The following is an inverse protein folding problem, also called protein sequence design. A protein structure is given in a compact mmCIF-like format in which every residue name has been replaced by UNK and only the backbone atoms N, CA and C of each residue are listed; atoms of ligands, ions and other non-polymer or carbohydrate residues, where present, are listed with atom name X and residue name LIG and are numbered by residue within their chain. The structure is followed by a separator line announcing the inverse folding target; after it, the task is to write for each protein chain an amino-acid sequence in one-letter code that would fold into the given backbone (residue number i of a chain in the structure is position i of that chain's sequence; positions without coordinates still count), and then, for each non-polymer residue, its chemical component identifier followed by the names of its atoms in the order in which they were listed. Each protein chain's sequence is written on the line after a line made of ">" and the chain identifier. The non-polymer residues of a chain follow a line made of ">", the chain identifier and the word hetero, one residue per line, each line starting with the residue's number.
data_IF_752800026974
#
_entry.id   IF_752800026974
#
_cell.length_a   1.000
_cell.length_b   1.000
_cell.length_c   1.000
_cell.angle_alpha   90.00
_cell.angle_beta   90.00
_cell.angle_gamma   90.00
#
_symmetry.space_group_name_H-M   'P 1'
#
loop_
_entity.id
_entity.type
_entity.pdbx_description
1 polymer ?
#
# COMPACT_ATOMS: atom_id res chain seq x y z
N UNK A 1 -10.01 -23.15 -0.79
CA UNK A 1 -10.54 -23.59 -2.36
C UNK A 1 -11.24 -22.33 -2.90
N UNK A 2 -10.31 -21.81 -3.80
CA UNK A 2 -11.09 -20.05 -4.42
C UNK A 2 -12.37 -19.81 -4.69
N UNK A 3 -13.38 -19.68 -4.22
CA UNK A 3 -15.06 -19.38 -5.13
C UNK A 3 -14.79 -18.55 -6.33
N UNK A 4 -15.29 -20.04 -7.42
CA UNK A 4 -15.55 -19.17 -8.53
C UNK A 4 -16.89 -18.53 -9.13
N UNK A 5 -16.70 -17.48 -10.19
CA UNK A 5 -18.03 -16.66 -10.51
C UNK A 5 -19.17 -17.52 -10.58
N UNK A 6 -19.26 -18.55 -10.83
CA UNK A 6 -20.49 -18.90 -11.43
C UNK A 6 -21.10 -19.77 -9.75
N UNK A 7 -20.65 -20.06 -8.75
CA UNK A 7 -20.77 -19.91 -7.28
C UNK A 7 -21.74 -19.30 -6.53
N UNK A 8 -22.70 -19.91 -5.38
CA UNK A 8 -23.62 -18.80 -4.60
C UNK A 8 -22.14 -17.84 -4.11
N UNK A 9 -22.91 -16.63 -3.68
CA UNK A 9 -21.71 -15.77 -3.34
C UNK A 9 -21.88 -15.57 -2.06
N UNK A 10 -20.47 -15.32 -1.34
CA UNK A 10 -20.12 -15.49 -0.07
C UNK A 10 -20.72 -14.65 1.16
N UNK A 11 -21.98 -13.66 0.68
CA UNK A 11 -22.64 -12.75 1.52
C UNK A 11 -24.21 -13.53 1.99
N UNK A 12 -24.57 -14.33 1.28
CA UNK A 12 -25.56 -15.14 1.47
C UNK A 12 -26.66 -14.91 0.81
N UNK A 13 -26.62 -13.79 -0.03
CA UNK A 13 -27.73 -13.25 -1.09
C UNK A 13 -28.42 -14.31 -2.15
N UNK A 14 -28.02 -15.59 -1.55
CA UNK A 14 -28.31 -16.52 -2.93
C UNK A 14 -28.40 -16.09 -4.30
N UNK A 15 -27.61 -15.51 -4.46
CA UNK A 15 -26.72 -14.90 -6.01
C UNK A 15 -25.33 -15.23 -6.51
N UNK A 16 -25.26 -15.54 -7.49
CA UNK A 16 -23.60 -16.14 -7.86
C UNK A 16 -22.85 -15.02 -7.78
N UNK A 17 -21.59 -15.53 -7.32
CA UNK A 17 -20.58 -14.46 -6.86
C UNK A 17 -20.39 -13.13 -8.54
N UNK A 18 -20.36 -13.82 -9.66
CA UNK A 18 -20.29 -12.97 -10.58
C UNK A 18 -21.22 -11.62 -10.60
N UNK A 19 -22.56 -11.82 -10.18
CA UNK A 19 -23.49 -11.20 -10.15
C UNK A 19 -23.92 -9.55 -9.04
N UNK A 20 -22.72 -10.18 -8.27
CA UNK A 20 -23.27 -10.01 -6.88
C UNK A 20 -22.13 -8.69 -6.38
N UNK A 21 -20.77 -9.66 -6.14
CA UNK A 21 -19.61 -8.93 -5.28
C UNK A 21 -18.37 -9.17 -6.42
N UNK A 22 -18.39 -9.49 -7.71
CA UNK A 22 -18.16 -9.26 -9.24
C UNK A 22 -18.53 -8.33 -10.51
N UNK A 23 -19.68 -8.09 -10.19
CA UNK A 23 -20.64 -7.51 -11.32
C UNK A 23 -20.10 -6.21 -11.62
N UNK A 24 -19.19 -6.06 -12.77
CA UNK A 24 -19.52 -4.78 -13.46
C UNK A 24 -20.30 -3.66 -13.71
N UNK A 25 -21.08 -4.59 -13.49
CA UNK A 25 -22.59 -3.38 -14.62
C UNK A 25 -23.50 -2.50 -12.77
N UNK A 26 -22.71 -3.36 -11.43
CA UNK A 26 -23.08 -2.68 -10.66
C UNK A 26 -21.92 -1.61 -10.39
N UNK A 27 -20.60 -1.60 -10.87
CA UNK A 27 -19.99 -0.60 -10.81
C UNK A 27 -20.58 0.65 -11.47
N UNK A 28 -21.53 1.65 -10.99
CA UNK A 28 -21.95 3.10 -11.82
C UNK A 28 -20.61 3.75 -12.43
N UNK A 29 -19.39 3.76 -12.55
CA UNK A 29 -18.37 4.61 -12.29
C UNK A 29 -17.38 4.29 -13.30
N UNK A 30 -17.39 6.40 -13.96
CA UNK A 30 -16.29 6.26 -15.05
C UNK A 30 -14.70 5.43 -14.64
N UNK A 31 -14.47 4.74 -15.82
CA UNK A 31 -12.56 4.34 -16.14
C UNK A 31 -12.33 5.81 -15.92
N UNK A 32 -10.50 5.26 -14.43
CA UNK A 32 -10.34 6.18 -14.70
C UNK A 32 -9.33 6.85 -15.74
N UNK A 33 -8.75 7.91 -15.94
CA UNK A 33 -8.28 8.01 -17.19
C UNK A 33 -7.05 9.20 -16.39
N UNK A 34 -5.72 9.15 -16.96
CA UNK A 34 -4.96 9.57 -16.54
C UNK A 34 -5.01 11.30 -16.90
N UNK A 35 -5.17 11.96 -15.99
CA UNK A 35 -5.41 13.07 -16.41
C UNK A 35 -3.95 14.04 -16.45
N UNK A 36 -3.76 15.49 -16.03
CA UNK A 36 -2.67 16.08 -16.49
C UNK A 36 -2.10 16.26 -14.61
N UNK A 37 -1.06 15.89 -14.96
CA UNK A 37 -0.15 16.17 -13.61
C UNK A 37 0.48 17.55 -13.74
N UNK A 38 0.37 18.36 -12.62
CA UNK A 38 0.89 19.28 -11.85
C UNK A 38 2.58 19.47 -11.63
N UNK A 39 3.32 20.12 -11.91
CA UNK A 39 4.62 20.47 -11.85
C UNK A 39 5.34 19.72 -10.10
N UNK A 40 6.28 19.26 -10.24
CA UNK A 40 6.85 19.13 -8.44
C UNK A 40 7.23 19.80 -7.92
N UNK A 41 6.56 19.57 -6.43
CA UNK A 41 6.53 20.82 -5.93
C UNK A 41 8.27 20.71 -5.31
N UNK A 42 8.55 21.68 -4.27
CA UNK A 42 10.05 22.06 -4.08
C UNK A 42 10.26 21.78 -2.24
N UNK A 43 10.78 21.05 -2.54
CA UNK A 43 11.58 20.25 -1.14
C UNK A 43 12.59 21.27 -0.35
N UNK A 44 12.08 21.91 0.99
CA UNK A 44 13.40 22.99 1.38
C UNK A 44 15.03 22.15 1.06
N UNK A 45 15.95 23.48 1.23
CA UNK A 45 17.18 22.75 1.06
C UNK A 45 17.82 22.38 2.98
N UNK A 46 17.24 22.66 3.64
CA UNK A 46 17.31 22.31 4.88
C UNK A 46 16.87 20.38 5.07
N UNK A 47 16.23 19.89 4.18
CA UNK A 47 15.77 18.70 4.48
C UNK A 47 16.50 17.58 3.50
N UNK A 48 17.37 16.31 4.56
CA UNK A 48 17.96 15.55 3.92
C UNK A 48 17.42 14.98 3.14
N UNK A 49 18.20 14.52 1.83
CA UNK A 49 17.54 14.15 0.32
C UNK A 49 18.11 13.05 0.33
N UNK A 50 17.20 11.76 0.16
CA UNK A 50 17.53 10.35 0.07
C UNK A 50 18.98 10.34 -1.01
N UNK A 51 19.41 9.08 -1.07
CA UNK A 51 20.92 8.97 -2.11
C UNK A 51 20.15 8.95 -3.57
N UNK A 52 19.60 8.88 -4.12
CA UNK A 52 19.24 8.73 -5.61
C UNK A 52 18.62 9.80 -5.72
N UNK A 53 18.14 11.09 -5.18
CA UNK A 53 18.09 12.13 -5.51
C UNK A 53 19.36 12.85 -6.55
N UNK A 54 20.24 12.64 -5.82
CA UNK A 54 21.45 13.22 -5.99
C UNK A 54 22.30 12.15 -7.15
N UNK A 55 21.90 11.07 -7.81
CA UNK A 55 22.24 10.06 -8.50
C UNK A 55 22.97 8.58 -8.02
N UNK A 56 22.66 8.74 -6.89
CA UNK A 56 22.67 7.29 -6.07
C UNK A 56 22.45 6.63 -6.43
N UNK A 57 22.61 4.92 -5.63
CA UNK A 57 22.48 3.69 -6.57
C UNK A 57 20.71 3.38 -6.04
N UNK A 58 20.10 3.10 -6.66
CA UNK A 58 18.51 2.47 -6.23
C UNK A 58 18.10 1.11 -6.36
N UNK A 59 18.26 0.06 -5.91
CA UNK A 59 18.01 -1.08 -5.58
C UNK A 59 18.26 -1.68 -4.30
N UNK A 60 17.94 -3.23 -4.92
CA UNK A 60 17.33 -3.89 -3.43
C UNK A 60 18.08 -3.60 -1.95
N UNK A 61 19.74 -3.70 -2.45
CA UNK A 61 20.83 -4.01 -1.27
C UNK A 61 20.46 -5.26 -0.62
N UNK A 62 21.26 -5.24 0.58
CA UNK A 62 20.95 -6.47 1.50
C UNK A 62 19.58 -6.39 2.66
N UNK A 63 19.45 -7.32 3.17
CA UNK A 63 18.20 -7.17 4.03
C UNK A 63 18.52 -6.07 5.35
N UNK A 64 17.58 -5.38 5.15
CA UNK A 64 17.75 -3.76 6.67
C UNK A 64 17.64 -4.77 8.25
N UNK A 65 18.68 -4.98 8.68
CA UNK A 65 18.74 -5.38 10.27
C UNK A 65 19.20 -4.15 10.80
N UNK A 66 18.51 -4.18 11.87
CA UNK A 66 18.31 -3.32 13.12
C UNK A 66 19.25 -3.08 14.37
N UNK A 67 20.08 -2.23 14.24
CA UNK A 67 20.69 -1.85 16.26
C UNK A 67 19.53 -1.00 16.47
N UNK A 68 19.49 -0.85 18.22
CA UNK A 68 18.51 0.07 18.70
C UNK A 68 18.57 1.17 18.24
N UNK A 69 19.59 1.56 17.78
CA UNK A 69 19.78 3.54 16.97
C UNK A 69 19.16 3.53 15.62
N UNK A 70 19.67 2.27 15.08
CA UNK A 70 18.78 2.39 13.55
C UNK A 70 17.72 2.20 13.69
N UNK A 71 17.35 1.30 14.62
CA UNK A 71 15.65 1.12 15.02
C UNK A 71 14.70 2.30 15.35
N UNK A 72 15.68 3.48 16.37
CA UNK A 72 14.72 4.32 16.59
C UNK A 72 14.90 5.36 15.48
N UNK A 73 15.71 5.12 14.56
CA UNK A 73 15.56 6.32 13.12
C UNK A 73 14.07 6.12 12.35
N UNK A 74 14.09 4.60 12.51
CA UNK A 74 13.00 3.96 11.30
C UNK A 74 11.96 4.19 12.00
N UNK A 75 11.68 4.02 13.38
CA UNK A 75 10.45 4.50 14.05
C UNK A 75 10.08 5.71 13.40
N UNK A 76 10.65 7.00 13.98
CA UNK A 76 10.79 8.17 13.78
C UNK A 76 10.36 8.75 12.17
N UNK A 77 10.84 7.84 10.88
CA UNK A 77 10.44 7.87 10.17
C UNK A 77 8.95 7.27 9.24
N UNK A 78 8.68 5.97 10.48
CA UNK A 78 7.33 5.18 9.85
C UNK A 78 6.28 6.16 10.59
N UNK A 79 6.40 6.70 11.90
CA UNK A 79 5.90 7.66 12.79
C UNK A 79 5.33 8.75 11.70
N UNK A 80 6.13 9.47 11.10
CA UNK A 80 5.88 10.84 10.33
C UNK A 80 4.93 10.09 9.26
N UNK A 81 5.12 8.97 8.20
CA UNK A 81 4.83 8.19 7.29
C UNK A 81 2.91 8.29 8.06
N UNK A 82 3.07 7.76 8.68
CA UNK A 82 1.58 7.17 9.43
C UNK A 82 0.70 8.33 9.67
N UNK A 83 1.10 9.94 10.40
CA UNK A 83 0.84 11.32 10.55
C UNK A 83 0.23 11.76 9.52
N UNK A 84 1.70 11.63 8.51
CA UNK A 84 1.25 11.62 7.07
C UNK A 84 -0.32 11.14 6.36
N UNK A 85 -0.19 10.01 6.19
CA UNK A 85 -0.98 9.43 5.54
C UNK A 85 -2.78 9.81 6.08
N UNK A 86 -2.62 9.94 7.47
CA UNK A 86 -3.92 10.11 8.12
C UNK A 86 -4.58 11.25 7.53
N UNK A 87 -3.25 12.64 7.57
CA UNK A 87 -3.45 14.03 7.10
C UNK A 87 -4.08 13.65 5.87
N UNK A 88 -3.52 13.33 4.40
CA UNK A 88 -3.85 12.85 3.48
C UNK A 88 -5.33 12.41 3.44
N UNK A 89 -5.29 11.37 4.04
CA UNK A 89 -6.78 10.57 3.86
C UNK A 89 -8.14 11.61 3.99
N UNK A 90 -7.39 12.69 5.19
CA UNK A 90 -8.65 13.49 5.98
C UNK A 90 -9.16 14.59 4.65
N UNK A 91 -8.42 14.76 3.35
CA UNK A 91 -8.37 15.55 2.44
C UNK A 91 -9.44 14.62 1.00
N UNK A 92 -9.66 13.91 1.33
CA UNK A 92 -10.52 12.96 0.65
C UNK A 92 -12.19 13.33 0.73
N UNK A 93 -12.20 13.48 -0.60
CA UNK A 93 -13.88 13.66 -0.81
C UNK A 93 -14.31 14.29 -1.85
N UNK A 94 -15.64 13.69 -2.81
CA UNK A 94 -15.96 14.02 -3.69
C UNK A 94 -15.44 15.44 -4.87
N UNK A 95 -15.34 15.40 -5.49
CA UNK A 95 -14.69 16.61 -6.38
C UNK A 95 -13.06 16.91 -6.17
N UNK A 96 -12.21 16.56 -4.47
CA UNK A 96 -11.07 16.71 -4.98
C UNK A 96 -10.00 16.12 -5.74
N UNK A 97 -9.05 16.48 -6.58
CA UNK A 97 -8.33 16.09 -6.66
C UNK A 97 -7.14 15.19 -6.20
N UNK A 98 -6.33 13.95 -6.86
CA UNK A 98 -5.52 13.69 -6.28
C UNK A 98 -4.20 14.38 -6.18
N UNK A 99 -3.95 15.48 -6.99
CA UNK A 99 -2.90 16.79 -6.58
C UNK A 99 -3.21 17.16 -5.30
N UNK A 100 -4.36 17.37 -5.11
CA UNK A 100 -4.51 18.14 -4.08
C UNK A 100 -3.89 17.03 -2.44
N UNK A 101 -4.57 16.28 -2.75
CA UNK A 101 -4.04 15.03 -1.75
C UNK A 101 -2.49 15.08 -1.90
N UNK A 102 -1.89 15.14 -2.56
CA UNK A 102 0.00 14.96 -3.02
C UNK A 102 -0.10 16.66 -2.22
N UNK A 103 -0.64 17.64 -2.62
CA UNK A 103 -0.25 19.41 -1.98
C UNK A 103 -0.57 18.83 -0.78
N UNK A 104 -1.56 18.26 0.31
CA UNK A 104 -1.30 17.83 1.91
C UNK A 104 -0.44 17.41 2.12
N UNK A 105 -0.32 16.02 1.55
CA UNK A 105 1.23 15.14 1.79
C UNK A 105 2.20 15.77 1.72
N UNK A 106 2.61 16.58 1.06
CA UNK A 106 3.89 17.02 0.38
C UNK A 106 4.22 18.28 1.64
N UNK A 107 2.76 19.22 1.77
CA UNK A 107 3.15 19.99 3.11
C UNK A 107 3.19 19.49 4.32
N UNK A 108 2.81 17.96 4.71
CA UNK A 108 2.76 17.41 6.07
C UNK A 108 4.37 16.95 6.15
N UNK A 109 4.75 16.51 5.06
CA UNK A 109 6.25 15.63 5.05
C UNK A 109 7.00 17.06 5.52
N UNK A 110 6.90 17.86 4.67
CA UNK A 110 8.18 19.34 5.13
C UNK A 110 8.02 20.19 6.54
N UNK A 111 6.49 19.89 6.87
CA UNK A 111 6.22 20.64 8.26
C UNK A 111 6.89 19.78 9.30
N UNK A 112 7.52 18.45 8.63
CA UNK A 112 7.76 17.56 9.97
C UNK A 112 9.23 17.09 9.78
N UNK A 113 10.21 17.91 8.39
CA UNK A 113 11.47 18.07 8.22
C UNK A 113 11.38 16.45 7.46
N UNK A 114 11.08 15.92 7.14
CA UNK A 114 10.74 14.62 5.83
C UNK A 114 10.89 14.51 4.93
N UNK A 115 11.88 14.15 4.15
CA UNK A 115 11.87 14.24 2.22
C UNK A 115 10.88 12.85 2.17
N UNK A 116 9.67 13.21 0.99
CA UNK A 116 8.68 12.15 0.41
C UNK A 116 9.54 11.34 0.03
N UNK A 117 9.31 10.23 -0.13
CA UNK A 117 10.66 9.46 -0.77
C UNK A 117 10.54 8.88 -2.09
N UNK A 118 9.00 8.84 -2.74
CA UNK A 118 8.40 8.57 -3.58
C UNK A 118 9.39 9.84 -4.67
N UNK A 119 9.63 10.87 -4.56
CA UNK A 119 9.60 12.31 -5.27
C UNK A 119 10.90 12.02 -6.25
N UNK A 120 11.28 11.55 -6.79
CA UNK A 120 12.41 11.69 -7.46
C UNK A 120 12.97 10.36 -7.74
N UNK A 121 12.32 9.21 -7.05
CA UNK A 121 12.51 7.99 -6.62
C UNK A 121 12.05 7.50 -8.48
N UNK A 122 13.44 6.87 -9.14
CA UNK A 122 13.22 6.52 -10.89
C UNK A 122 12.30 7.47 -10.89
N UNK A 123 12.32 8.56 -11.22
CA UNK A 123 12.00 9.62 -11.74
C UNK A 123 10.45 9.66 -11.75
N UNK A 124 10.08 9.08 -10.54
CA UNK A 124 8.49 9.32 -10.20
C UNK A 124 8.28 10.85 -9.54
N UNK A 125 7.18 11.57 -10.27
CA UNK A 125 6.75 12.81 -10.50
C UNK A 125 6.38 13.68 -8.91
N UNK A 126 5.89 12.72 -8.00
CA UNK A 126 4.68 13.49 -7.15
C UNK A 126 5.69 12.76 -6.02
N UNK A 127 4.88 13.32 -4.62
CA UNK A 127 5.40 13.11 -2.87
C UNK A 127 4.29 12.03 -2.61
N UNK A 128 3.53 11.38 -3.15
CA UNK A 128 2.84 10.18 -2.41
C UNK A 128 2.26 9.42 -4.34
N UNK A 129 1.81 8.29 -4.04
CA UNK A 129 1.16 7.52 -5.02
C UNK A 129 -0.71 8.10 -4.34
N UNK A 130 -1.51 7.69 -5.47
CA UNK A 130 -2.64 8.17 -5.70
C UNK A 130 -3.90 6.96 -6.47
N UNK A 131 -3.55 5.58 -5.81
CA UNK A 131 -4.26 4.86 -7.09
C UNK A 131 -5.95 4.49 -7.29
N UNK A 132 -6.51 5.22 -7.62
CA UNK A 132 -8.15 4.81 -7.74
C UNK A 132 -8.74 3.87 -8.38
N UNK A 133 -9.52 3.56 -8.04
CA UNK A 133 -10.40 2.29 -8.26
C UNK A 133 -9.82 0.51 -8.85
N UNK A 134 -10.06 1.14 -10.18
CA UNK A 134 -9.31 0.25 -11.05
C UNK A 134 -7.47 0.19 -11.20
N UNK A 135 -6.62 0.85 -11.03
CA UNK A 135 -5.30 1.22 -10.50
C UNK A 135 -5.12 0.33 -9.07
N UNK A 136 -4.29 -0.23 -9.47
CA UNK A 136 -3.21 -1.22 -8.72
C UNK A 136 -2.32 -0.98 -7.63
N UNK A 137 -1.35 -0.18 -7.83
CA UNK A 137 -0.27 0.94 -7.56
C UNK A 137 0.31 2.05 -8.14
N UNK A 138 1.27 2.27 -7.72
CA UNK A 138 1.69 4.03 -8.54
C UNK A 138 0.95 4.62 -9.03
N UNK A 139 -0.46 5.00 -8.70
CA UNK A 139 -1.00 6.26 -9.74
C UNK A 139 -0.25 7.51 -9.20
N UNK A 140 -0.69 8.11 -10.07
CA UNK A 140 0.37 9.27 -10.22
C UNK A 140 -0.45 10.27 -9.71
N UNK A 141 -0.51 11.26 -8.56
CA UNK A 141 -1.67 12.60 -8.24
C UNK A 141 -1.56 13.59 -9.38
N UNK A 142 -2.47 13.76 -9.93
CA UNK A 142 -3.28 14.16 -11.19
C UNK A 142 -4.01 15.15 -10.91
N UNK A 143 -5.18 15.74 -12.36
CA UNK A 143 -6.15 16.86 -12.03
C UNK A 143 -7.47 15.80 -11.91
N UNK A 144 -7.26 14.52 -12.08
CA UNK A 144 -8.52 13.75 -11.68
C UNK A 144 -9.03 14.26 -10.41
N UNK A 145 -10.57 15.10 -10.38
CA UNK A 145 -11.35 14.85 -9.18
C UNK A 145 -12.24 13.72 -8.69
N UNK A 146 -12.24 13.03 -7.60
CA UNK A 146 -12.58 12.23 -7.06
C UNK A 146 -14.20 11.88 -7.15
N UNK A 147 -14.94 11.29 -7.45
CA UNK A 147 -16.48 10.99 -7.63
C UNK A 147 -16.60 10.05 -5.98
N UNK A 148 -17.93 9.90 -6.22
CA UNK A 148 -18.56 9.52 -5.11
C UNK A 148 -18.93 8.34 -5.34
N UNK A 149 -18.59 7.15 -4.23
CA UNK A 149 -18.56 5.64 -5.03
C UNK A 149 -16.80 5.46 -5.34
N UNK A 150 -16.03 5.99 -5.76
CA UNK A 150 -14.71 5.84 -5.31
C UNK A 150 -14.30 5.24 -4.13
N UNK A 151 -12.87 4.27 -4.65
CA UNK A 151 -12.42 4.21 -3.49
C UNK A 151 -10.62 4.62 -3.95
N UNK A 152 -9.78 5.17 -3.21
CA UNK A 152 -8.54 5.45 -3.42
C UNK A 152 -7.31 4.84 -2.49
N UNK A 153 -6.94 4.37 -2.93
CA UNK A 153 -5.06 3.36 -1.95
C UNK A 153 -4.84 5.09 -2.21
N UNK A 154 -4.18 5.93 -0.93
CA UNK A 154 -2.72 6.80 -0.97
C UNK A 154 -1.38 6.52 -0.05
N UNK A 155 -0.48 5.91 -0.53
CA UNK A 155 0.69 5.25 -0.33
C UNK A 155 1.67 6.37 -0.16
N UNK A 156 2.61 6.14 1.37
CA UNK A 156 3.01 7.74 1.25
C UNK A 156 4.65 7.32 2.22
N UNK A 157 5.90 7.38 1.63
CA UNK A 157 6.93 6.50 2.46
C UNK A 157 7.65 7.94 2.67
N UNK A 158 8.19 8.31 4.36
CA UNK A 158 9.11 9.44 4.66
C UNK A 158 10.37 8.89 4.60
N UNK A 159 11.25 10.06 4.09
CA UNK A 159 12.36 9.70 4.73
C UNK A 159 13.05 10.65 5.80
N UNK A 160 13.15 10.02 6.96
CA UNK A 160 13.82 10.99 7.91
C UNK A 160 14.94 10.00 8.88
N UNK A 161 15.79 11.07 9.33
CA UNK A 161 17.21 10.48 10.16
C UNK A 161 18.38 9.27 9.07
N UNK A 162 17.64 9.24 7.70
CA UNK A 162 18.84 8.35 7.22
C UNK A 162 17.39 7.19 6.74
N UNK A 163 16.40 6.72 7.65
CA UNK A 163 15.62 5.76 7.26
C UNK A 163 14.50 5.94 6.51
N UNK A 164 13.79 5.53 5.71
CA UNK A 164 12.51 5.62 5.16
C UNK A 164 11.26 4.44 5.81
N UNK A 165 10.16 5.38 5.98
CA UNK A 165 9.05 4.38 6.55
C UNK A 165 7.86 4.34 5.74
N UNK A 166 7.04 3.31 5.72
CA UNK A 166 5.98 3.10 4.72
C UNK A 166 4.84 2.42 4.95
N UNK A 167 4.00 3.37 4.73
CA UNK A 167 2.58 3.04 4.50
C UNK A 167 1.44 3.23 3.56
N UNK A 168 0.48 2.39 3.36
CA UNK A 168 -0.74 2.72 2.54
C UNK A 168 -1.99 2.31 3.23
N UNK A 169 -3.30 3.38 2.66
CA UNK A 169 -4.28 2.88 2.61
C UNK A 169 -5.40 3.08 1.97
N UNK A 170 -6.51 2.53 1.77
CA UNK A 170 -7.26 2.12 0.57
C UNK A 170 -8.54 3.23 1.21
N UNK A 171 -8.79 4.36 1.16
CA UNK A 171 -10.02 5.72 1.57
C UNK A 171 -11.11 5.42 0.87
N UNK A 172 -12.47 5.18 1.49
CA UNK A 172 -13.58 5.46 0.55
C UNK A 172 -13.99 6.66 0.25
N UNK A 173 -14.46 7.29 -0.58
CA UNK A 173 -14.69 8.60 -1.03
C UNK A 173 -16.43 8.59 -1.56
N UNK A 174 -16.55 9.28 -0.30
CA UNK A 174 -18.37 9.43 0.08
C UNK A 174 -19.20 8.09 0.57
N UNK A 175 -20.08 8.19 -0.26
CA UNK A 175 -21.04 6.74 -0.37
C UNK A 175 -20.60 5.19 -1.33
N UNK A 176 -19.64 4.26 -0.75
CA UNK A 176 -19.74 3.52 -1.79
C UNK A 176 -20.37 2.21 -1.75
N UNK A 177 -20.36 1.51 -2.70
CA UNK A 177 -21.35 0.12 -2.73
C UNK A 177 -20.57 -0.83 -1.82
N UNK A 178 -21.45 -1.51 -1.10
CA UNK A 178 -21.23 -2.49 -0.53
C UNK A 178 -20.26 -3.74 -0.64
N UNK A 179 -20.11 -3.90 -2.34
CA UNK A 179 -19.56 -5.37 -2.68
C UNK A 179 -17.80 -4.47 -2.81
N UNK A 180 -18.01 -2.97 -2.89
CA UNK A 180 -16.33 -2.75 -3.31
C UNK A 180 -15.85 -2.03 -1.14
N UNK A 181 -16.82 -1.62 -0.55
CA UNK A 181 -16.48 -1.39 0.81
C UNK A 181 -16.02 -2.49 1.04
N UNK A 182 -16.50 -4.01 0.75
CA UNK A 182 -16.05 -5.09 1.15
C UNK A 182 -14.64 -5.38 0.67
N UNK A 183 -14.23 -5.17 -0.75
CA UNK A 183 -12.90 -5.56 -0.89
C UNK A 183 -12.08 -4.98 -0.19
N UNK A 184 -12.17 -3.46 0.40
CA UNK A 184 -11.56 -2.62 0.86
C UNK A 184 -11.04 -3.25 2.43
N UNK A 185 -12.38 -3.97 2.96
CA UNK A 185 -12.06 -4.21 4.55
C UNK A 185 -11.86 -5.46 4.44
N UNK A 186 -11.66 -6.68 3.16
CA UNK A 186 -10.66 -7.69 3.04
C UNK A 186 -9.34 -7.98 2.99
N UNK A 187 -9.08 -6.45 2.23
CA UNK A 187 -8.16 -6.01 1.95
C UNK A 187 -7.16 -5.98 3.30
N UNK A 188 -7.50 -4.77 4.37
CA UNK A 188 -7.09 -4.33 5.28
C UNK A 188 -6.77 -5.53 6.53
N UNK A 189 -7.74 -6.50 6.69
CA UNK A 189 -7.95 -7.85 7.56
C UNK A 189 -6.86 -8.40 6.46
N UNK A 190 -6.47 -8.94 5.63
CA UNK A 190 -5.75 -9.47 4.62
C UNK A 190 -4.33 -9.20 5.14
N UNK A 191 -3.91 -8.35 5.15
CA UNK A 191 -2.87 -7.70 5.74
C UNK A 191 -2.28 -7.46 7.33
N UNK A 192 -3.33 -6.98 7.81
CA UNK A 192 -2.78 -7.87 9.40
C UNK A 192 -2.70 -9.01 9.57
N UNK A 193 -3.39 -10.12 8.44
CA UNK A 193 -3.80 -11.31 8.68
C UNK A 193 -1.90 -11.83 8.84
N UNK A 194 -1.67 -11.37 7.55
CA UNK A 194 0.27 -11.49 6.94
C UNK A 194 0.99 -11.16 8.43
N UNK A 195 0.31 -10.01 8.16
CA UNK A 195 1.73 -9.65 9.79
C UNK A 195 2.09 -10.42 11.06
N UNK A 196 0.18 -10.64 10.80
CA UNK A 196 0.26 -11.85 12.46
C UNK A 196 0.83 -12.76 12.44
N UNK A 197 1.05 -13.59 11.04
CA UNK A 197 2.10 -14.95 10.62
C UNK A 197 3.27 -14.52 10.89
N UNK A 198 4.09 -13.02 11.05
CA UNK A 198 5.38 -13.36 11.67
C UNK A 198 5.69 -13.19 12.25
N UNK A 199 6.96 -14.33 12.73
CA UNK A 199 7.71 -14.42 13.55
C UNK A 199 9.09 -14.68 13.50
N UNK A 200 10.47 -14.61 14.40
CA UNK A 200 11.74 -15.23 14.13
C UNK A 200 11.68 -16.52 13.15
N UNK A 201 12.71 -16.84 12.79
CA UNK A 201 12.95 -17.77 12.13
C UNK A 201 11.81 -18.74 11.20
N UNK A 202 11.06 -18.12 11.24
CA UNK A 202 9.27 -18.12 10.27
C UNK A 202 10.13 -18.26 8.36
N UNK A 203 9.67 -19.00 7.54
CA UNK A 203 9.64 -18.71 6.49
C UNK A 203 9.07 -17.50 5.95
N UNK A 204 9.51 -16.82 5.00
CA UNK A 204 9.08 -15.66 4.59
C UNK A 204 7.22 -15.36 3.66
N UNK A 205 7.55 -17.03 2.73
CA UNK A 205 6.34 -17.21 2.55
C UNK A 205 5.00 -17.60 3.47
N UNK A 206 5.41 -17.52 4.94
CA UNK A 206 4.54 -18.13 5.61
C UNK A 206 3.57 -16.70 5.53
N UNK A 207 3.72 -15.79 5.34
CA UNK A 207 3.33 -14.24 5.28
C UNK A 207 1.99 -14.69 4.28
N UNK A 208 2.54 -14.97 3.28
CA UNK A 208 1.32 -15.76 1.75
C UNK A 208 0.54 -16.83 2.09
N UNK A 209 0.93 -17.58 2.94
CA UNK A 209 0.58 -18.40 3.51
C UNK A 209 -0.93 -18.77 4.52
N UNK A 210 -0.59 -17.37 4.94
CA UNK A 210 -1.54 -16.63 5.60
C UNK A 210 -2.74 -16.16 5.03
N UNK A 211 -2.47 -14.90 4.02
CA UNK A 211 -3.10 -14.46 3.11
C UNK A 211 -3.73 -14.92 2.49
N UNK A 212 -3.12 -15.70 1.41
CA UNK A 212 -4.42 -16.53 0.20
C UNK A 212 -5.14 -16.98 0.63
N UNK A 213 -5.09 -18.14 1.45
CA UNK A 213 -6.53 -18.73 1.99
C UNK A 213 -7.48 -17.66 2.67
N UNK A 214 -7.59 -16.71 3.30
CA UNK A 214 -8.11 -15.58 3.82
C UNK A 214 -8.78 -15.09 2.40
N UNK A 215 -8.57 -14.35 1.62
CA UNK A 215 -8.55 -13.87 0.57
C UNK A 215 -9.21 -14.72 -0.62
N UNK A 216 -9.19 -15.89 -0.74
CA UNK A 216 -9.67 -17.01 -1.67
C UNK A 216 -11.09 -17.11 -1.09
N UNK A 217 -11.80 -17.15 -0.29
CA UNK A 217 -13.12 -17.60 0.17
C UNK A 217 -14.01 -16.35 0.12
N UNK A 218 -13.67 -15.01 -1.09
CA UNK A 218 -13.94 -14.49 -1.14
C UNK A 218 -13.99 -14.05 -2.89
N UNK A 219 -13.37 -15.11 -3.28
CA UNK A 219 -13.26 -15.15 -4.93
C UNK A 219 -12.47 -13.84 -5.32
N UNK A 220 -11.99 -13.46 -4.66
CA UNK A 220 -10.73 -12.29 -5.11
C UNK A 220 -9.57 -12.94 -5.43
N UNK A 221 -8.72 -12.00 -6.10
CA UNK A 221 -7.49 -12.43 -6.60
C UNK A 221 -6.40 -11.38 -6.10
N UNK A 222 -5.07 -12.07 -6.06
CA UNK A 222 -3.91 -11.16 -5.57
C UNK A 222 -3.02 -11.16 -6.30
N UNK A 223 -2.54 -9.60 -6.70
CA UNK A 223 -1.48 -9.32 -7.88
C UNK A 223 0.07 -9.83 -7.16
N UNK A 224 0.42 -10.29 -8.00
CA UNK A 224 1.68 -11.20 -7.71
C UNK A 224 3.25 -10.81 -8.03
N UNK A 225 3.16 -9.82 -9.26
CA UNK A 225 4.06 -8.80 -9.41
C UNK A 225 4.75 -7.72 -8.67
N UNK A 226 3.94 -7.12 -8.01
CA UNK A 226 3.98 -6.31 -6.94
C UNK A 226 3.97 -7.00 -5.19
N UNK A 227 5.02 -6.57 -4.49
CA UNK A 227 4.53 -7.07 -2.94
C UNK A 227 5.27 -6.66 -2.08
N UNK A 228 5.53 -6.58 -0.98
CA UNK A 228 6.67 -6.06 0.02
C UNK A 228 8.14 -6.02 -0.10
N UNK A 229 8.60 -5.22 0.62
CA UNK A 229 10.07 -5.68 0.56
C UNK A 229 10.82 -5.26 1.84
N UNK A 230 12.30 -5.65 2.34
CA UNK A 230 12.91 -4.99 3.02
C UNK A 230 12.86 -3.45 3.05
N UNK A 231 12.77 -2.74 4.11
CA UNK A 231 12.63 -1.12 4.07
C UNK A 231 13.69 -0.57 4.93
N UNK A 232 14.36 0.72 5.19
CA UNK A 232 15.28 1.23 6.28
C UNK A 232 16.08 2.07 5.67
N UNK A 233 16.91 2.00 5.17
CA UNK A 233 18.49 2.66 4.67
C UNK A 233 18.16 3.25 2.92
N UNK A 234 17.70 2.17 2.65
CA UNK A 234 17.22 1.53 1.07
C UNK A 234 15.60 1.49 1.60
N UNK A 235 15.22 2.31 0.54
CA UNK A 235 13.52 2.24 0.61
C UNK A 235 13.11 0.86 0.02
N UNK A 236 13.90 0.56 -1.39
CA UNK A 236 12.70 -0.86 -1.78
C UNK A 236 13.95 -1.53 -1.14
N UNK A 237 14.55 -2.75 -0.42
CA UNK A 237 15.48 -3.33 0.18
C UNK A 237 14.72 -5.11 -0.08
N UNK A 238 15.65 -6.17 -0.05
CA UNK A 238 15.91 -7.45 0.05
C UNK A 238 14.98 -7.47 1.49
N UNK A 239 14.38 -8.74 1.67
CA UNK A 239 13.82 -9.70 0.06
C UNK A 239 12.40 -8.83 0.25
N UNK A 240 12.43 -9.14 -1.23
CA UNK A 240 10.60 -9.12 -1.87
C UNK A 240 10.09 -9.97 -0.90
N UNK A 241 8.73 -9.84 -0.76
CA UNK A 241 7.75 -9.99 -0.28
C UNK A 241 6.65 -10.63 -0.34
N UNK A 242 6.33 -11.42 -0.96
CA UNK A 242 5.24 -12.38 -1.83
C UNK A 242 4.02 -12.10 -0.83
N UNK A 243 2.73 -11.53 -1.50
CA UNK A 243 1.41 -11.68 -1.45
C UNK A 243 0.83 -13.29 -1.92
N UNK A 244 1.45 -14.04 -2.40
CA UNK A 244 1.26 -14.94 -2.82
C UNK A 244 2.23 -15.89 -2.94
N UNK A 245 1.54 -17.30 -2.87
CA UNK A 245 2.07 -18.52 -2.25
C UNK A 245 3.49 -19.10 -3.37
N UNK A 246 4.67 -18.44 -2.99
CA UNK A 246 6.01 -19.53 -3.83
C UNK A 246 6.23 -20.16 -3.32
N UNK A 247 6.07 -21.56 -3.48
CA UNK A 247 6.33 -22.83 -2.28
C UNK A 247 7.72 -23.29 -2.54
N UNK A 248 8.57 -22.29 -3.71
CA UNK A 248 10.39 -22.65 -3.19
C UNK A 248 11.16 -21.32 -2.36
N UNK A 249 10.01 -20.49 -2.42
CA UNK A 249 10.78 -19.72 -1.26
C UNK A 249 11.00 -20.28 0.04
N UNK A 250 12.51 -20.03 0.42
CA UNK A 250 13.47 -20.17 1.87
C UNK A 250 13.67 -19.31 2.47
N UNK A 251 13.71 -17.90 2.16
CA UNK A 251 14.30 -16.72 3.23
C UNK A 251 13.60 -17.06 4.71
N UNK A 252 14.00 -16.62 5.41
CA UNK A 252 13.83 -16.63 6.94
C UNK A 252 13.54 -15.08 7.45
N UNK A 253 12.92 -15.18 8.07
CA UNK A 253 11.91 -13.82 8.86
C UNK A 253 13.00 -13.72 10.38
N UNK A 254 14.25 -13.22 10.39
CA UNK A 254 15.66 -12.38 11.12
C UNK A 254 14.94 -11.80 11.98
N UNK A 255 15.50 -11.68 13.67
CA UNK A 255 15.06 -10.31 14.64
C UNK A 255 15.80 -9.46 14.09
N UNK A 256 15.04 -8.22 14.55
CA UNK A 256 15.04 -6.47 14.02
C UNK A 256 15.01 -6.71 11.86
N UNK A 257 14.97 -7.26 11.65
CA UNK A 257 14.82 -7.47 10.51
C UNK A 257 13.16 -6.40 9.97
N UNK A 258 13.78 -5.29 8.90
CA UNK A 258 12.33 -4.41 8.49
C UNK A 258 11.62 -4.90 7.39
N UNK A 259 10.33 -5.24 7.24
CA UNK A 259 9.75 -5.23 6.11
C UNK A 259 8.36 -4.61 5.45
N UNK A 260 8.01 -4.44 4.43
CA UNK A 260 6.38 -3.99 4.17
C UNK A 260 6.01 -5.29 4.32
N UNK A 261 4.32 -5.39 4.45
CA UNK A 261 3.58 -6.21 4.09
C UNK A 261 2.38 -5.60 3.21
N UNK A 262 2.06 -5.58 2.37
CA UNK A 262 1.17 -4.86 1.62
C UNK A 262 0.64 -5.36 -0.01
N UNK A 263 -0.13 -6.44 0.41
CA UNK A 263 -1.26 -7.17 -0.47
C UNK A 263 -2.16 -6.29 -1.19
N UNK A 264 -1.87 -6.38 -2.57
CA UNK A 264 -2.92 -5.89 -3.66
C UNK A 264 -3.85 -7.02 -3.95
N UNK A 265 -5.55 -6.47 -3.30
CA UNK A 265 -6.08 -7.61 -3.96
C UNK A 265 -7.19 -6.51 -4.59
N UNK A 266 -7.45 -8.30 -5.55
CA UNK A 266 -9.01 -7.04 -7.07
C UNK A 266 -9.95 -7.81 -6.77
N UNK A 267 -11.01 -7.34 -7.14
CA UNK A 267 -12.47 -7.97 -7.14
C UNK A 267 -12.29 -8.73 -8.48
N UNK A 268 -11.58 -8.33 -9.41
CA UNK A 268 -11.56 -9.07 -10.80
C UNK A 268 -10.42 -9.96 -10.97
N UNK A 269 -9.47 -9.57 -12.12
CA UNK A 269 -8.22 -10.46 -12.89
C UNK A 269 -7.08 -10.03 -12.17
N UNK A 270 -6.34 -10.79 -11.76
CA UNK A 270 -4.65 -10.09 -11.37
C UNK A 270 -3.63 -9.83 -12.49
N UNK A 271 -4.07 -9.76 -14.08
CA UNK A 271 -3.28 -9.60 -15.03
C UNK A 271 -4.29 -7.91 -15.32
N UNK A 272 -2.89 -6.93 -15.93
CA UNK A 272 -2.24 -5.58 -15.63
C UNK A 272 -1.69 -5.14 -16.74
N UNK A 273 -1.79 -3.81 -17.34
CA UNK A 273 -1.47 -3.21 -17.63
C UNK A 273 -0.63 -1.30 -17.55
N UNK A 274 0.43 -1.64 -17.72
CA UNK A 274 1.38 -0.05 -17.60
C UNK A 274 0.64 1.28 -18.56
N UNK A 275 0.14 2.43 -17.76
CA UNK A 275 -0.10 3.36 -18.30
C UNK A 275 0.94 4.00 -18.94
N UNK A 276 0.58 5.12 -19.88
CA UNK A 276 1.48 5.86 -20.74
C UNK A 276 2.13 6.61 -20.21
N UNK A 277 1.93 6.69 -18.44
CA UNK A 277 2.94 7.68 -17.66
C UNK A 277 4.09 6.72 -17.19
N UNK A 278 4.16 5.63 -17.73
CA UNK A 278 5.82 4.96 -17.08
C UNK A 278 4.99 4.17 -15.66
N UNK A 279 4.25 4.39 -15.24
CA UNK A 279 4.13 3.93 -13.76
C UNK A 279 2.64 3.46 -12.91
N UNK A 280 1.60 3.93 -13.72
CA UNK A 280 0.65 3.44 -13.31
C UNK A 280 -0.23 2.54 -13.67
N UNK A 281 -0.21 1.36 -13.08
CA UNK A 281 -0.45 0.25 -13.13
C UNK A 281 -2.10 0.02 -12.96
N UNK A 282 -3.05 -0.26 -14.21
CA UNK A 282 -4.11 -1.07 -14.73
C UNK A 282 -4.90 -2.19 -14.50
N UNK A 283 -5.22 -2.95 -13.59
CA UNK A 283 -6.55 -3.79 -13.87
C UNK A 283 -6.86 -3.64 -15.14
N UNK A 284 -6.38 -5.04 -15.84
CA UNK A 284 -7.47 -5.02 -17.54
C UNK A 284 -8.06 -5.45 -17.48
N UNK A 285 -9.26 -5.09 -16.82
CA UNK A 285 -10.56 -5.52 -16.39
C UNK A 285 -11.27 -4.49 -16.01
N UNK A 286 -10.76 -3.04 -15.36
CA UNK A 286 -11.15 -2.49 -14.92
C UNK A 286 -12.11 -2.45 -13.49
N UNK A 287 -12.17 -3.54 -12.90
CA UNK A 287 -12.43 -4.16 -11.64
C UNK A 287 -11.82 -3.46 -10.47
N UNK A 288 -11.94 -2.81 -9.19
CA UNK A 288 -11.09 -1.99 -8.60
C UNK A 288 -10.00 -3.29 -7.95
N UNK A 289 -9.19 -2.55 -7.17
CA UNK A 289 -8.38 -3.33 -6.61
C UNK A 289 -8.29 -2.06 -5.05
N UNK A 290 -7.64 -2.59 -4.24
CA UNK A 290 -7.32 -2.42 -2.92
C UNK A 290 -5.93 -2.84 -2.77
N UNK A 291 -5.36 -1.72 -1.58
CA UNK A 291 -4.12 -2.17 -0.94
C UNK A 291 -3.70 -1.52 0.36
N UNK A 292 -3.51 -2.14 1.86
CA UNK A 292 -2.96 -1.46 2.65
C UNK A 292 -1.75 -2.01 2.75
N UNK A 293 -1.05 -1.47 3.46
CA UNK A 293 0.56 -1.44 4.11
C UNK A 293 0.87 -0.88 5.58
N UNK A 294 1.34 -2.02 5.77
CA UNK A 294 2.44 -1.52 7.18
C UNK A 294 4.21 -1.54 6.83
N UNK A 295 4.74 -0.57 7.23
CA UNK A 295 6.21 -1.24 7.95
C UNK A 295 6.04 -1.72 9.23
N UNK A 296 6.93 -3.21 9.29
CA UNK A 296 7.01 -3.59 10.48
C UNK A 296 8.51 -3.74 10.87
N UNK A 297 8.79 -4.62 12.17
CA UNK A 297 10.60 -5.26 12.44
C UNK A 297 9.85 -6.41 13.30
N UNK A 298 10.31 -7.70 12.48
CA UNK A 298 10.27 -9.02 13.32
C UNK A 298 11.41 -8.49 14.89
N UNK A 299 10.86 -9.07 15.47
CA UNK A 299 11.20 -9.07 17.18
C UNK A 299 11.95 -10.16 17.58
N UNK A 300 12.82 -10.62 18.98
CA UNK A 300 13.45 -12.06 18.99
C UNK A 300 11.94 -12.83 19.37
N UNK A 301 10.65 -12.37 19.36
CA UNK A 301 9.43 -13.14 19.81
C UNK A 301 8.08 -13.34 18.71
N UNK A 302 8.08 -12.27 18.17
CA UNK A 302 7.01 -11.93 16.90
C UNK A 302 7.34 -10.50 15.97
N UNK A 303 6.26 -9.71 16.22
CA UNK A 303 6.41 -8.63 15.25
C UNK A 303 5.92 -7.47 15.81
N UNK A 304 6.56 -6.18 15.66
CA UNK A 304 6.24 -4.96 15.99
C UNK A 304 5.78 -3.82 14.73
N UNK A 305 4.06 -3.18 14.84
CA UNK A 305 4.08 -2.25 14.00
C UNK A 305 4.49 -1.38 14.00
N UNK A 306 5.62 -0.74 12.68
CA UNK A 306 5.98 0.46 12.94
C UNK A 306 5.35 1.90 12.69
N UNK A 307 4.81 2.16 11.73
CA UNK A 307 3.65 2.83 11.08
C UNK A 307 2.52 3.59 11.74
N UNK A 308 2.79 3.80 13.11
CA UNK A 308 1.73 4.37 14.30
C UNK A 308 2.25 5.64 14.05
N UNK A 309 0.84 6.64 14.42
CA UNK A 309 1.15 7.87 14.83
C UNK A 309 1.71 8.14 16.85
N UNK A 310 1.84 8.79 17.10
CA UNK A 310 2.79 8.83 18.44
C UNK A 310 1.45 8.13 19.43
N UNK A 311 0.47 8.86 19.17
CA UNK A 311 -0.76 8.43 20.02
C UNK A 311 -1.50 6.62 19.87
N UNK A 312 -0.59 6.17 18.83
CA UNK A 312 -0.69 4.41 18.26
C UNK A 312 -1.85 4.79 17.48
N UNK A 313 -2.31 5.31 16.34
CA UNK A 313 -2.97 5.06 15.45
C UNK A 313 -3.07 4.90 14.02
N UNK A 314 -3.35 4.07 13.26
CA UNK A 314 -3.14 3.98 12.21
C UNK A 314 -4.92 3.50 11.49
N UNK A 315 -4.53 3.73 10.05
CA UNK A 315 -5.33 3.78 9.34
C UNK A 315 -5.55 2.02 8.77
N UNK A 316 -4.83 1.41 8.38
CA UNK A 316 -4.71 0.17 8.42
C UNK A 316 -5.03 -0.64 9.77
N UNK A 317 -5.19 -0.25 10.49
CA UNK A 317 -5.20 -0.61 12.53
C UNK A 317 -4.51 -1.12 13.16
N UNK A 318 -4.56 -2.18 14.15
CA UNK A 318 -3.13 -2.51 14.70
C UNK A 318 -3.43 -4.14 15.36
N UNK A 319 -2.84 -4.65 15.75
CA UNK A 319 -2.85 -6.31 16.34
C UNK A 319 -3.30 -5.85 17.90
N UNK A 320 -3.93 -7.07 18.58
CA UNK A 320 -4.46 -8.14 18.27
C UNK A 320 -5.76 -7.95 17.07
N UNK A 321 -6.04 -9.10 16.25
CA UNK A 321 -7.05 -8.16 15.04
C UNK A 321 -8.46 -8.61 16.00
N UNK A 322 -8.86 -7.10 15.77
CA UNK A 322 -10.76 -7.20 16.04
C UNK A 322 -11.67 -8.49 15.89
#
# INVERSE_FOLDING_TARGET
>A
MRLRANEPCFCGSGSKLKRCHLDRRLLERTPVIIGAVSPRRAVPDSIVRPPYVSGGRIGPGAAQIHDPESLAALREACRIAAEVLIEAAAAVAPGVTTDHIDAVAHAAYIARGAYPSTLGYRGFPKSICTSVNEVICHGIPDDRPLQAGDIVNIDVTAYRSGMHGDTSATVLVGDVEASTAKLVETTRLATLIGIAAIAPGRPLRAIAEAIVPYVDQFGYDIISEYGGHGIGRVFHASPHVNHTIEPRDRALLKPWMSITVEPMITSGVSTFHQGHDGWTEFADDGLPSAQFEHTVVVTDSGVEILTLTSDGRSLVGTLPLP
#
